data_IF_018598731620
#
_entry.id   IF_018598731620
#
_cell.length_a   1.000
_cell.length_b   1.000
_cell.length_c   1.000
_cell.angle_alpha   90.00
_cell.angle_beta   90.00
_cell.angle_gamma   90.00
#
_symmetry.space_group_name_H-M   'P 1'
#
loop_
_entity.id
_entity.type
_entity.pdbx_description
1 polymer ?
#
# COMPACT_ATOMS: atom_id res chain seq x y z
N UNK A 1 -6.29 -6.96 -4.33
CA UNK A 1 -5.82 -6.49 -5.52
C UNK A 1 -5.57 -7.58 -6.44
N UNK A 2 -6.65 -7.43 -7.95
CA UNK A 2 -6.42 -7.64 -8.41
C UNK A 2 -5.44 -8.91 -9.29
N UNK A 3 -4.62 -8.61 -8.99
CA UNK A 3 -3.10 -9.17 -9.41
C UNK A 3 -2.82 -10.57 -8.85
N UNK A 4 -3.14 -10.42 -7.65
CA UNK A 4 -2.81 -11.76 -6.74
C UNK A 4 -4.35 -12.94 -7.25
N UNK A 5 -5.36 -12.01 -7.26
CA UNK A 5 -6.29 -12.67 -7.76
C UNK A 5 -6.15 -13.40 -9.01
N UNK A 6 -5.66 -12.91 -10.03
CA UNK A 6 -5.37 -13.19 -11.39
C UNK A 6 -4.68 -14.16 -11.34
N UNK A 7 -3.70 -14.18 -10.42
CA UNK A 7 -2.65 -15.53 -10.06
C UNK A 7 -3.54 -16.97 -9.48
N UNK A 8 -3.92 -16.75 -8.73
CA UNK A 8 -4.81 -17.45 -8.07
C UNK A 8 -5.96 -18.27 -8.96
N UNK A 9 -6.96 -17.61 -9.90
CA UNK A 9 -8.11 -18.03 -10.48
C UNK A 9 -7.58 -18.57 -11.74
N UNK A 10 -6.14 -18.28 -12.27
CA UNK A 10 -5.62 -18.60 -13.54
C UNK A 10 -4.09 -19.84 -13.53
N UNK A 11 -4.17 -20.38 -12.00
CA UNK A 11 -3.52 -21.56 -11.39
C UNK A 11 -2.11 -21.24 -11.78
N UNK A 12 -1.60 -19.92 -11.95
CA UNK A 12 -0.51 -19.49 -11.44
C UNK A 12 0.42 -20.14 -10.56
N UNK A 13 -0.12 -19.32 -9.43
CA UNK A 13 0.33 -20.49 -8.12
C UNK A 13 0.67 -21.91 -7.84
N UNK A 14 -0.38 -22.54 -8.54
CA UNK A 14 -0.46 -23.49 -8.53
C UNK A 14 0.42 -24.03 -9.36
N UNK A 15 0.76 -23.82 -10.72
CA UNK A 15 2.07 -24.24 -11.56
C UNK A 15 3.42 -23.79 -10.82
N UNK A 16 3.74 -23.15 -9.98
CA UNK A 16 5.06 -22.90 -9.31
C UNK A 16 5.05 -23.77 -7.84
N UNK A 17 4.16 -24.84 -8.23
CA UNK A 17 3.72 -26.37 -6.75
C UNK A 17 3.48 -25.08 -5.21
N UNK A 18 2.61 -23.52 -5.45
CA UNK A 18 2.22 -23.02 -4.08
C UNK A 18 0.77 -23.33 -4.34
N UNK A 19 0.10 -23.48 -2.79
CA UNK A 19 -1.01 -23.84 -2.53
C UNK A 19 -1.46 -22.69 -2.07
N UNK A 20 -1.81 -21.10 -2.42
CA UNK A 20 -2.20 -20.01 -1.99
C UNK A 20 -3.43 -20.03 -1.03
N UNK A 21 -3.68 -19.56 0.03
CA UNK A 21 -4.66 -18.83 0.86
C UNK A 21 -4.36 -17.75 0.97
N UNK A 22 -5.36 -16.84 -0.02
CA UNK A 22 -5.46 -15.13 0.06
C UNK A 22 -6.41 -14.77 1.37
N UNK A 23 -5.82 -14.42 2.58
CA UNK A 23 -6.47 -13.73 3.50
C UNK A 23 -6.37 -11.63 3.41
N UNK A 24 -8.14 -11.47 3.69
CA UNK A 24 -7.60 -10.02 4.07
C UNK A 24 -7.21 -9.53 4.97
N UNK A 25 -6.30 -8.45 5.07
CA UNK A 25 -5.43 -7.78 5.97
C UNK A 25 -6.46 -6.85 6.71
N UNK A 26 -5.93 -6.53 7.79
CA UNK A 26 -6.23 -4.91 9.00
C UNK A 26 -5.41 -4.02 8.48
N UNK A 27 -5.05 -3.12 7.82
CA UNK A 27 -3.72 -2.46 7.82
C UNK A 27 -2.49 -3.36 7.04
N UNK A 28 -1.47 -2.47 6.50
CA UNK A 28 -0.30 -2.67 6.39
C UNK A 28 0.42 -3.17 7.74
N UNK A 29 0.51 -2.45 8.41
CA UNK A 29 1.15 -2.91 10.15
C UNK A 29 0.86 -3.96 10.56
N UNK A 30 -0.15 -4.90 10.62
CA UNK A 30 -1.04 -5.54 10.49
C UNK A 30 -0.50 -6.72 9.60
N UNK A 31 -0.96 -6.89 9.02
CA UNK A 31 -0.15 -7.93 7.87
C UNK A 31 0.63 -8.03 7.57
N UNK A 32 2.07 -7.52 7.73
CA UNK A 32 3.30 -7.64 7.97
C UNK A 32 3.86 -8.34 9.18
N UNK A 33 3.10 -8.22 10.89
CA UNK A 33 3.23 -8.56 11.99
C UNK A 33 3.05 -10.01 11.51
N UNK A 34 2.03 -10.33 11.19
CA UNK A 34 1.22 -11.66 10.68
C UNK A 34 2.45 -12.79 10.45
N UNK A 35 3.27 -11.99 9.44
CA UNK A 35 4.74 -12.59 9.08
C UNK A 35 5.48 -12.56 9.92
N UNK A 36 5.62 -11.55 10.87
CA UNK A 36 6.70 -11.19 12.27
C UNK A 36 6.51 -12.61 12.91
N UNK A 37 5.56 -13.02 13.29
CA UNK A 37 4.85 -13.92 14.25
C UNK A 37 4.55 -15.27 13.59
N UNK A 38 4.88 -15.34 12.42
CA UNK A 38 4.66 -16.90 11.90
C UNK A 38 3.63 -17.17 11.45
N UNK A 39 2.57 -16.58 11.23
CA UNK A 39 0.87 -16.73 11.20
C UNK A 39 0.23 -16.96 9.48
N UNK A 40 1.58 -16.07 8.97
CA UNK A 40 1.18 -15.95 7.35
C UNK A 40 2.90 -16.05 6.96
N UNK A 41 2.50 -16.82 6.01
CA UNK A 41 4.36 -16.92 4.88
C UNK A 41 4.69 -15.52 4.27
N UNK A 42 4.07 -15.12 3.95
CA UNK A 42 3.89 -13.85 3.19
C UNK A 42 2.94 -12.75 3.69
N UNK A 43 3.20 -11.37 3.37
CA UNK A 43 2.21 -10.03 3.20
C UNK A 43 2.92 -9.12 1.86
N UNK A 44 1.44 -8.20 1.98
CA UNK A 44 1.36 -7.36 0.68
C UNK A 44 1.24 -5.78 1.69
N UNK A 45 2.06 -4.60 1.60
CA UNK A 45 1.64 -3.57 2.21
C UNK A 45 2.78 -2.71 2.19
N UNK A 46 2.50 -1.79 2.99
CA UNK A 46 3.34 -0.53 2.59
C UNK A 46 4.57 -1.01 3.00
N UNK A 47 5.38 -0.32 2.07
CA UNK A 47 6.83 -0.61 2.56
C UNK A 47 7.89 0.01 3.84
N UNK A 48 6.95 1.58 3.88
CA UNK A 48 7.26 1.89 5.22
C UNK A 48 7.02 1.50 6.62
N UNK A 49 5.80 0.97 6.25
CA UNK A 49 5.32 0.33 7.47
C UNK A 49 5.80 -0.89 7.98
N UNK A 50 6.43 -1.81 7.05
CA UNK A 50 7.13 -2.95 6.84
C UNK A 50 8.99 -2.41 7.92
N UNK A 51 9.45 -1.52 7.07
CA UNK A 51 10.31 -0.66 7.37
C UNK A 51 10.52 -0.21 8.83
N UNK A 52 9.69 0.18 9.83
CA UNK A 52 9.02 0.72 11.18
C UNK A 52 9.24 -0.55 11.73
N UNK A 53 8.08 -1.54 11.24
CA UNK A 53 8.55 -2.84 12.24
C UNK A 53 9.55 -3.50 12.31
N UNK A 54 10.29 -3.53 10.98
CA UNK A 54 11.47 -4.50 11.14
C UNK A 54 12.81 -3.19 11.36
N UNK A 55 12.79 -2.57 12.04
CA UNK A 55 13.43 -1.57 12.77
C UNK A 55 13.38 -1.65 14.02
N UNK A 56 11.99 -1.75 14.49
CA UNK A 56 12.05 -2.17 15.94
C UNK A 56 12.42 -3.86 16.48
N UNK A 57 12.88 -4.38 15.46
CA UNK A 57 13.32 -6.08 15.47
C UNK A 57 12.32 -6.79 14.82
N UNK A 58 11.34 -6.53 14.28
CA UNK A 58 10.06 -7.47 13.54
C UNK A 58 11.19 -8.12 12.60
N UNK A 59 11.19 -9.98 12.41
CA UNK A 59 11.73 -10.04 11.33
C UNK A 59 11.20 -10.65 10.11
N UNK A 60 11.54 -9.25 9.24
CA UNK A 60 10.57 -9.23 8.11
C UNK A 60 11.03 -8.50 6.93
N UNK A 61 10.68 -8.61 5.93
CA UNK A 61 11.83 -7.78 4.69
C UNK A 61 11.50 -8.55 3.41
N UNK A 62 11.39 -7.21 2.67
CA UNK A 62 10.58 -7.30 1.56
C UNK A 62 11.80 -8.17 0.14
N UNK A 63 11.26 -8.87 -0.11
CA UNK A 63 11.62 -9.95 -1.52
C UNK A 63 11.04 -9.73 -2.78
N UNK A 64 9.87 -8.34 -3.23
CA UNK A 64 9.31 -8.02 -4.19
C UNK A 64 8.81 -6.92 -4.14
N UNK A 65 8.76 -5.49 -4.49
CA UNK A 65 8.21 -4.46 -4.82
C UNK A 65 7.07 -4.37 -6.00
N UNK A 66 5.92 -3.96 -5.63
CA UNK A 66 4.07 -4.29 -6.80
C UNK A 66 4.39 -2.40 -6.93
N UNK A 67 4.05 -2.20 -5.79
CA UNK A 67 3.94 -0.45 -6.18
C UNK A 67 5.12 0.44 -5.77
N UNK A 68 5.30 0.40 -7.19
CA UNK A 68 7.21 0.52 -6.80
C UNK A 68 7.40 2.73 -6.33
N UNK A 69 5.91 3.25 -6.57
CA UNK A 69 5.63 4.56 -5.92
C UNK A 69 4.52 4.36 -4.66
N UNK A 70 4.58 5.43 -3.67
CA UNK A 70 3.43 5.56 -2.36
C UNK A 70 2.93 6.43 -3.43
N UNK A 71 1.48 6.15 -2.69
CA UNK A 71 -0.10 6.85 -3.68
C UNK A 71 -0.65 7.54 -2.19
N UNK A 72 -0.14 7.53 -1.40
CA UNK A 72 -0.69 8.02 0.12
C UNK A 72 -0.78 9.50 -0.15
N UNK A 73 -1.74 10.07 0.14
CA UNK A 73 -2.85 11.31 0.39
C UNK A 73 -3.52 11.27 1.69
N UNK A 74 -3.69 13.01 1.19
CA UNK A 74 -4.75 13.46 2.46
C UNK A 74 -5.84 13.38 0.98
N UNK A 75 -7.09 12.89 1.50
CA UNK A 75 -8.32 13.31 0.42
C UNK A 75 -9.42 14.07 1.36
N UNK A 76 -9.41 15.20 0.94
CA UNK A 76 -10.87 15.92 1.18
C UNK A 76 -11.90 16.12 0.74
N UNK A 77 -12.96 16.24 1.61
CA UNK A 77 -14.05 16.39 0.38
C UNK A 77 -14.30 17.74 -0.17
N UNK A 78 -14.78 17.90 -1.61
CA UNK A 78 -14.96 19.03 -2.50
C UNK A 78 -15.69 20.36 -1.38
N UNK A 79 -16.65 19.69 -0.86
CA UNK A 79 -17.31 20.74 0.29
C UNK A 79 -16.66 21.48 1.16
N UNK A 80 -15.55 20.82 1.78
CA UNK A 80 -15.24 21.00 3.20
C UNK A 80 -14.49 22.64 3.18
N UNK A 81 -14.25 23.33 2.07
CA UNK A 81 -13.24 24.52 1.92
C UNK A 81 -12.01 24.71 2.38
N UNK A 82 -11.70 23.34 2.07
CA UNK A 82 -10.06 22.68 2.33
C UNK A 82 -9.18 23.12 0.86
N UNK A 83 -8.57 23.94 0.58
CA UNK A 83 -7.78 24.04 -0.49
C UNK A 83 -6.19 24.03 -0.74
N UNK A 84 -5.63 23.99 0.69
CA UNK A 84 -4.27 23.88 0.70
C UNK A 84 -4.08 22.98 2.17
N UNK A 85 -2.64 22.24 2.27
CA UNK A 85 -2.51 21.13 3.26
C UNK A 85 -2.71 22.51 4.59
N UNK A 86 -2.69 23.20 4.49
CA UNK A 86 -2.55 24.34 6.01
C UNK A 86 -3.70 24.73 5.82
N UNK A 87 -4.53 24.65 5.41
CA UNK A 87 -6.56 24.41 5.85
C UNK A 87 -6.92 23.37 6.79
N UNK A 88 -5.90 22.56 7.05
CA UNK A 88 -6.02 20.99 7.56
C UNK A 88 -5.97 21.74 9.58
N UNK A 89 -5.90 23.06 9.56
CA UNK A 89 -5.42 23.33 10.92
C UNK A 89 -6.48 23.55 11.42
N UNK A 90 -7.02 22.68 13.12
CA UNK A 90 -7.96 22.89 13.75
C UNK A 90 -9.13 22.27 13.04
N UNK A 91 -8.79 20.98 11.48
CA UNK A 91 -9.66 20.39 11.16
C UNK A 91 -9.81 18.87 11.73
N UNK A 92 -10.65 18.19 11.28
CA UNK A 92 -10.66 16.51 11.35
C UNK A 92 -10.63 15.81 10.24
N UNK A 93 -9.78 14.90 10.44
CA UNK A 93 -8.98 13.83 9.63
C UNK A 93 -9.15 12.92 9.96
N UNK A 94 -9.92 11.43 9.57
CA UNK A 94 -10.23 10.36 9.54
C UNK A 94 -9.32 9.23 9.13
N UNK A 95 -8.50 8.12 10.06
CA UNK A 95 -7.86 7.35 9.50
C UNK A 95 -7.74 6.23 9.94
N UNK A 96 -7.14 5.05 9.54
CA UNK A 96 -7.03 3.44 10.69
C UNK A 96 -6.06 3.33 10.73
N UNK A 97 -6.15 2.55 12.29
CA UNK A 97 -5.64 1.83 12.42
C UNK A 97 -4.60 0.85 12.12
N UNK A 98 -2.97 0.95 12.07
CA UNK A 98 -2.13 -0.01 11.70
C UNK A 98 -2.44 0.53 9.88
N UNK A 99 -3.27 1.71 9.39
CA UNK A 99 -2.41 1.93 7.56
C UNK A 99 -1.50 2.51 7.38
N UNK A 100 -0.58 2.06 6.70
CA UNK A 100 0.55 2.24 5.83
C UNK A 100 0.90 4.07 6.32
N UNK A 101 -0.27 5.00 5.45
CA UNK A 101 -0.80 6.38 5.73
C UNK A 101 -0.09 6.96 6.50
N UNK A 102 -0.53 6.50 8.09
CA UNK A 102 0.30 7.31 9.33
C UNK A 102 1.23 7.12 9.05
N UNK A 103 2.31 6.29 8.78
CA UNK A 103 3.82 6.29 9.06
C UNK A 103 4.53 7.56 8.36
N UNK A 104 4.16 8.25 7.32
CA UNK A 104 5.02 9.28 6.42
C UNK A 104 3.64 10.76 7.00
N UNK A 105 2.79 10.74 7.52
CA UNK A 105 1.64 11.66 7.78
C UNK A 105 2.56 12.79 8.62
N UNK A 106 3.33 12.47 9.51
CA UNK A 106 4.06 13.54 10.38
C UNK A 106 4.77 14.28 9.69
N UNK A 107 5.16 13.72 8.49
CA UNK A 107 6.45 14.63 7.73
C UNK A 107 5.98 15.30 6.54
N UNK A 108 4.71 15.03 6.10
CA UNK A 108 3.86 15.96 5.16
C UNK A 108 3.60 17.21 5.76
N UNK A 109 2.86 17.38 7.40
CA UNK A 109 2.47 17.92 8.23
C UNK A 109 4.07 18.96 8.58
N UNK A 110 5.18 18.10 8.80
CA UNK A 110 6.49 19.01 9.27
C UNK A 110 6.80 19.67 7.84
N UNK A 111 6.49 19.63 6.92
CA UNK A 111 7.16 19.42 5.36
C UNK A 111 5.81 21.17 4.60
N UNK A 112 5.10 20.46 5.21
CA UNK A 112 3.36 22.13 4.84
C UNK A 112 3.88 22.98 6.34
N UNK A 113 4.61 22.95 7.19
CA UNK A 113 5.01 23.84 8.48
C UNK A 113 3.64 23.99 9.44
N UNK A 114 3.45 22.37 9.48
CA UNK A 114 2.18 21.98 10.57
C UNK A 114 2.82 20.75 11.34
N UNK A 115 2.42 20.68 12.61
CA UNK A 115 2.61 19.48 13.36
C UNK A 115 1.15 18.56 13.26
N UNK A 116 1.09 17.49 14.09
CA UNK A 116 0.16 16.16 14.54
C UNK A 116 -0.86 17.30 15.31
N UNK A 117 -0.55 17.89 16.41
CA UNK A 117 -1.03 18.67 17.29
C UNK A 117 -1.87 20.19 16.75
N UNK A 118 -1.69 20.62 15.32
CA UNK A 118 -2.72 21.48 14.72
C UNK A 118 -3.96 20.41 13.90
N UNK A 119 -4.02 19.13 14.16
CA UNK A 119 -4.79 18.73 13.43
C UNK A 119 -5.72 17.68 14.53
N UNK A 120 -6.70 17.60 13.98
CA UNK A 120 -7.60 16.45 15.18
C UNK A 120 -7.72 15.07 14.29
N UNK A 121 -6.96 13.81 14.79
CA UNK A 121 -7.00 12.79 13.93
C UNK A 121 -8.01 11.41 14.57
N UNK A 122 -8.93 11.26 13.93
CA UNK A 122 -9.72 10.52 14.91
C UNK A 122 -9.21 9.36 13.83
N UNK A 123 -9.08 7.97 14.68
CA UNK A 123 -9.27 7.11 14.18
C UNK A 123 -10.51 5.63 13.90
N UNK A 124 -11.02 5.34 13.24
CA UNK A 124 -11.94 4.32 12.75
C UNK A 124 -11.85 3.49 12.41
N UNK A 125 -12.31 2.15 12.47
CA UNK A 125 -12.93 0.93 11.95
C UNK A 125 -12.50 1.18 10.24
N UNK A 126 -11.51 -0.09 9.55
CA UNK A 126 -11.08 0.15 7.95
C UNK A 126 -12.46 0.23 7.38
N UNK A 127 -13.58 -0.70 7.44
CA UNK A 127 -14.58 -0.87 6.76
C UNK A 127 -15.45 0.34 6.44
N UNK A 128 -15.33 1.54 7.81
CA UNK A 128 -16.02 1.78 8.27
C UNK A 128 -15.34 3.69 7.46
N UNK A 129 -14.32 3.33 7.06
CA UNK A 129 -13.71 5.02 6.80
C UNK A 129 -14.12 5.70 5.74
N UNK A 130 -14.42 4.91 4.63
CA UNK A 130 -14.94 5.69 3.46
C UNK A 130 -16.65 6.31 4.25
N UNK A 131 -17.82 5.37 4.62
CA UNK A 131 -18.69 5.66 5.16
C UNK A 131 -18.93 7.03 6.05
N UNK A 132 -17.59 6.87 7.33
CA UNK A 132 -17.53 8.34 8.04
C UNK A 132 -17.01 9.44 7.42
N UNK A 133 -16.20 9.13 6.53
CA UNK A 133 -15.67 10.18 5.50
C UNK A 133 -16.81 11.00 4.47
N UNK A 134 -18.13 10.04 3.98
CA UNK A 134 -18.89 10.36 3.62
C UNK A 134 -19.88 11.21 4.24
N UNK A 135 -20.29 10.78 5.45
CA UNK A 135 -20.94 11.76 5.88
C UNK A 135 -20.26 12.57 7.00
N UNK A 136 -19.14 13.04 6.80
CA UNK A 136 -18.39 14.04 7.41
C UNK A 136 -18.73 13.94 8.99
N UNK A 137 -18.52 12.24 9.48
CA UNK A 137 -18.86 12.06 11.17
C UNK A 137 -17.49 12.75 11.82
N UNK A 138 -18.39 13.63 12.92
CA UNK A 138 -17.82 14.31 14.03
C UNK A 138 -16.82 16.01 13.43
N UNK A 139 -17.26 16.09 12.19
CA UNK A 139 -16.94 16.95 11.80
C UNK A 139 -16.04 16.59 10.69
N UNK A 140 -15.57 15.56 10.27
CA UNK A 140 -14.59 15.52 9.60
C UNK A 140 -14.21 15.92 8.38
N UNK A 141 -13.57 16.79 7.70
CA UNK A 141 -13.37 17.31 6.41
C UNK A 141 -12.84 16.26 5.43
N UNK A 142 -11.95 15.21 5.77
CA UNK A 142 -11.18 14.02 5.06
C UNK A 142 -10.63 13.22 5.28
N UNK A 143 -9.56 12.04 5.07
CA UNK A 143 -9.18 11.00 5.20
C UNK A 143 -7.85 11.04 4.98
N UNK A 144 -6.77 10.11 5.71
CA UNK A 144 -5.75 9.50 5.07
C UNK A 144 -5.88 8.35 4.43
N UNK A 145 -5.59 8.27 2.89
CA UNK A 145 -5.63 6.78 2.29
C UNK A 145 -4.52 7.18 1.25
N UNK A 146 -5.05 5.87 0.44
CA UNK A 146 -3.75 5.84 -0.88
C UNK A 146 -5.10 6.13 -2.39
N UNK A 147 -4.19 6.95 -3.08
CA UNK A 147 -4.81 7.32 -4.61
C UNK A 147 -5.22 6.04 -5.03
N UNK A 148 -4.29 4.85 -4.64
CA UNK A 148 -4.71 3.67 -5.99
C UNK A 148 -5.99 3.00 -5.61
N UNK A 149 -6.70 3.50 -4.58
CA UNK A 149 -8.17 2.38 -3.81
C UNK A 149 -9.01 3.74 -3.21
N UNK A 150 -8.70 4.53 -3.02
CA UNK A 150 -9.88 5.59 -1.63
C UNK A 150 -10.67 6.44 -3.06
N UNK A 151 -9.96 6.99 -4.00
CA UNK A 151 -11.14 7.45 -4.70
C UNK A 151 -11.93 6.94 -5.68
N UNK A 152 -11.24 5.42 -5.63
CA UNK A 152 -12.71 4.94 -6.80
C UNK A 152 -13.72 4.23 -5.52
N UNK A 153 -12.87 3.73 -4.26
CA UNK A 153 -14.03 3.31 -3.40
C UNK A 153 -15.12 4.51 -3.07
N UNK A 154 -14.04 5.65 -2.67
CA UNK A 154 -15.41 7.02 -2.44
C UNK A 154 -16.45 6.77 -3.68
N UNK A 155 -16.43 6.71 -4.97
CA UNK A 155 -17.26 6.96 -6.30
C UNK A 155 -17.78 6.20 -6.25
N UNK A 156 -17.58 4.74 -5.96
CA UNK A 156 -18.79 3.46 -5.73
C UNK A 156 -19.59 3.57 -4.64
N UNK A 157 -18.96 4.49 -3.49
CA UNK A 157 -20.33 4.70 -2.88
C UNK A 157 -21.12 5.50 -2.77
N UNK A 158 -21.11 6.26 -4.42
CA UNK A 158 -22.01 7.68 -4.05
C UNK A 158 -21.29 9.02 -3.87
N UNK A 159 -20.38 9.01 -3.33
CA UNK A 159 -19.36 10.25 -3.25
C UNK A 159 -18.78 10.86 -4.27
N UNK A 160 -18.24 12.36 -4.29
CA UNK A 160 -17.23 13.11 -5.16
C UNK A 160 -16.50 12.85 -5.15
N UNK A 161 -15.41 12.75 -6.32
CA UNK A 161 -14.16 13.04 -6.13
C UNK A 161 -13.49 13.82 -5.71
N UNK A 162 -12.38 12.90 -4.72
CA UNK A 162 -11.54 13.99 -3.52
C UNK A 162 -11.02 15.09 -3.48
N UNK A 163 -10.78 16.24 -2.96
CA UNK A 163 -9.28 17.18 -3.36
C UNK A 163 -8.20 16.14 -2.70
N UNK A 164 -7.18 16.16 -3.48
CA UNK A 164 -6.06 15.63 -2.77
C UNK A 164 -5.02 16.11 -2.93
N UNK A 165 -4.44 15.92 -1.60
CA UNK A 165 -2.80 16.50 -1.33
C UNK A 165 -1.70 15.24 -1.21
N UNK A 166 -1.51 14.61 -2.46
CA UNK A 166 -0.21 13.34 -2.42
C UNK A 166 0.29 14.05 -1.73
N UNK A 167 1.06 12.72 -0.59
CA UNK A 167 2.20 13.45 -0.14
C UNK A 167 3.97 13.57 -0.42
N UNK A 168 3.73 13.24 -1.83
CA UNK A 168 4.87 13.31 -2.45
C UNK A 168 5.32 14.98 -3.18
N UNK A 169 3.81 15.53 -3.18
CA UNK A 169 4.30 17.11 -3.37
C UNK A 169 4.89 17.59 -2.03
N UNK A 170 4.66 17.04 -1.37
CA UNK A 170 5.16 17.29 0.26
C UNK A 170 6.74 17.12 0.57
N UNK A 171 7.46 15.88 -0.85
CA UNK A 171 8.44 15.72 -0.64
C UNK A 171 8.65 14.29 -0.12
N UNK A 172 8.01 13.60 0.18
CA UNK A 172 7.43 12.37 0.96
C UNK A 172 7.66 11.42 -0.59
N UNK A 173 8.71 10.84 -1.28
CA UNK A 173 8.87 10.15 -2.36
C UNK A 173 8.96 8.52 -1.36
N UNK A 174 8.29 7.76 -1.36
CA UNK A 174 8.62 6.52 -0.86
C UNK A 174 8.43 5.29 -1.78
N UNK A 175 8.99 4.22 -1.26
CA UNK A 175 8.34 2.78 -2.08
C UNK A 175 6.69 2.41 -1.70
N UNK A 176 6.10 2.02 -2.53
CA UNK A 176 5.08 2.48 -2.09
C UNK A 176 4.55 0.78 -1.47
N UNK A 177 4.15 0.10 -2.23
CA UNK A 177 3.78 -1.51 -1.43
C UNK A 177 4.78 -2.87 -1.50
N UNK A 178 5.17 -3.78 -1.21
CA UNK A 178 5.75 -5.05 -1.53
C UNK A 178 5.40 -6.53 -0.84
N UNK A 179 5.75 -6.97 -1.53
CA UNK A 179 5.41 -8.73 -0.70
C UNK A 179 6.94 -8.71 0.16
N UNK A 180 6.32 -9.12 1.26
CA UNK A 180 7.18 -9.01 2.17
C UNK A 180 7.26 -10.79 2.95
N UNK A 181 8.35 -11.13 3.70
CA UNK A 181 8.62 -12.35 4.49
C UNK A 181 9.37 -12.18 5.79
N UNK A 182 9.04 -13.37 6.07
CA UNK A 182 9.98 -13.45 7.37
C UNK A 182 11.53 -14.11 6.90
N UNK A 183 12.65 -13.36 7.86
CA UNK A 183 13.51 -13.56 7.32
C UNK A 183 14.41 -14.97 7.70
N UNK A 184 14.05 -15.48 8.80
CA UNK A 184 13.89 -17.41 8.57
C UNK A 184 13.77 -18.15 7.62
N UNK A 185 12.78 -17.67 6.80
CA UNK A 185 11.56 -18.50 5.64
C UNK A 185 12.98 -18.06 4.50
N UNK A 186 13.72 -16.73 4.34
CA UNK A 186 14.57 -16.51 3.36
C UNK A 186 15.37 -17.29 3.71
N UNK A 187 16.22 -17.64 4.58
CA UNK A 187 17.27 -18.51 5.06
C UNK A 187 17.29 -20.25 4.94
N UNK A 188 15.92 -20.49 5.73
CA UNK A 188 15.98 -21.64 5.56
C UNK A 188 14.37 -22.24 4.49
N UNK A 189 13.77 -21.72 3.87
CA UNK A 189 12.81 -22.20 2.19
C UNK A 189 13.39 -21.23 1.29
N UNK A 190 14.54 -21.08 1.16
CA UNK A 190 14.49 -19.80 -0.06
C UNK A 190 13.72 -20.34 -1.33
N UNK A 191 13.41 -21.62 -1.75
CA UNK A 191 12.85 -22.30 -3.09
C UNK A 191 11.95 -21.96 -3.00
N UNK A 192 11.17 -21.53 -1.40
CA UNK A 192 9.39 -21.14 -1.42
C UNK A 192 9.50 -19.59 -1.94
N UNK A 193 10.57 -19.11 -1.22
CA UNK A 193 10.18 -17.56 -1.44
C UNK A 193 10.83 -17.14 -2.95
N UNK A 194 11.35 -17.88 -3.42
CA UNK A 194 11.54 -17.85 -5.26
C UNK A 194 10.50 -18.38 -6.17
N UNK A 195 9.98 -19.09 -5.39
CA UNK A 195 8.96 -19.76 -6.51
C UNK A 195 7.57 -18.77 -6.16
N UNK A 196 7.37 -18.02 -4.97
CA UNK A 196 6.20 -17.42 -5.01
C UNK A 196 6.51 -15.76 -5.21
N UNK A 197 7.48 -15.75 -5.20
CA UNK A 197 8.07 -13.74 -6.03
C UNK A 197 7.59 -14.34 -7.20
N UNK A 198 8.46 -15.45 -7.91
CA UNK A 198 8.10 -15.72 -9.62
C UNK A 198 6.56 -15.75 -10.17
N UNK A 199 5.91 -16.44 -9.55
CA UNK A 199 4.19 -16.34 -9.59
C UNK A 199 4.03 -15.33 -9.38
N UNK A 200 4.31 -14.89 -8.42
CA UNK A 200 3.38 -13.20 -8.08
C UNK A 200 3.92 -12.07 -9.51
N UNK A 201 5.19 -11.99 -10.13
CA UNK A 201 6.10 -11.64 -10.77
C UNK A 201 4.71 -12.04 -12.45
N UNK A 202 4.64 -12.92 -12.13
CA UNK A 202 3.70 -13.73 -13.43
C UNK A 202 2.73 -13.68 -13.46
N UNK A 203 2.05 -13.59 -12.27
CA UNK A 203 0.46 -12.99 -12.15
C UNK A 203 0.27 -11.65 -12.54
N UNK A 204 1.06 -10.49 -12.15
CA UNK A 204 0.95 -8.87 -12.49
C UNK A 204 1.42 -8.87 -13.84
N UNK A 205 2.42 -9.40 -14.50
CA UNK A 205 2.54 -9.25 -16.12
C UNK A 205 1.69 -9.56 -16.44
N UNK A 206 0.46 -11.06 -16.31
CA UNK A 206 -0.31 -11.00 -16.94
C UNK A 206 -1.54 -10.41 -16.54
N UNK A 207 -1.77 -9.62 -15.58
CA UNK A 207 -2.76 -8.81 -15.23
C UNK A 207 -2.23 -7.34 -15.93
N UNK A 208 -1.02 -7.01 -16.04
CA UNK A 208 -0.50 -5.80 -16.96
C UNK A 208 -0.99 -6.03 -18.33
N UNK A 209 -0.98 -7.54 -18.84
CA UNK A 209 -1.32 -7.74 -20.43
C UNK A 209 -2.49 -7.57 -20.52
N UNK A 210 -3.57 -8.24 -19.58
CA UNK A 210 -5.21 -8.51 -19.22
C UNK A 210 -6.03 -7.95 -18.37
N UNK A 211 -5.99 -6.80 -18.32
CA UNK A 211 -6.48 -6.01 -16.94
C UNK A 211 -7.88 -6.85 -16.83
N UNK A 212 -8.89 -6.39 -17.67
CA UNK A 212 -9.90 -7.14 -17.68
C UNK A 212 -10.08 -8.56 -16.93
N UNK A 213 -9.21 -9.32 -17.41
CA UNK A 213 -9.53 -10.90 -17.09
C UNK A 213 -8.94 -10.70 -15.42
N UNK A 214 -8.36 -9.98 -15.08
CA UNK A 214 -7.30 -9.71 -13.73
C UNK A 214 -8.69 -9.31 -12.81
N UNK A 215 -9.99 -8.33 -13.32
CA UNK A 215 -10.61 -7.54 -12.58
C UNK A 215 -12.00 -8.74 -12.70
N UNK A 216 -12.15 -9.62 -13.55
CA UNK A 216 -13.23 -10.87 -13.00
C UNK A 216 -12.47 -11.43 -12.28
N UNK A 217 -11.06 -12.32 -12.57
CA UNK A 217 -10.56 -12.96 -11.58
C UNK A 217 -11.05 -12.30 -10.04
N UNK A 218 -10.42 -11.07 -9.87
CA UNK A 218 -11.01 -10.57 -8.70
C UNK A 218 -12.34 -10.44 -7.72
N UNK A 219 -13.24 -10.67 -8.92
CA UNK A 219 -14.64 -10.10 -8.91
C UNK A 219 -15.67 -11.41 -8.42
N UNK A 220 -15.04 -12.92 -8.75
CA UNK A 220 -14.63 -14.34 -8.82
C UNK A 220 -14.84 -14.75 -7.24
N UNK A 221 -13.26 -14.11 -6.87
CA UNK A 221 -13.15 -14.76 -5.49
C UNK A 221 -13.91 -14.08 -4.41
N UNK A 222 -13.63 -12.23 -4.72
CA UNK A 222 -14.46 -11.68 -3.75
C UNK A 222 -15.71 -11.60 -3.52
N UNK A 223 -16.43 -11.80 -4.48
CA UNK A 223 -17.95 -11.70 -4.93
C UNK A 223 -18.80 -10.43 -4.37
N UNK A 224 -19.81 -10.43 -3.84
CA UNK A 224 -20.54 -9.70 -3.19
C UNK A 224 -20.82 -8.25 -4.33
N UNK A 225 -20.68 -7.12 -4.04
CA UNK A 225 -20.75 -6.07 -4.81
C UNK A 225 -19.89 -5.96 -5.92
N UNK A 226 -18.52 -6.87 -6.24
CA UNK A 226 -17.36 -6.68 -6.75
C UNK A 226 -18.13 -7.53 -7.83
N UNK A 227 -19.03 -8.37 -7.83
CA UNK A 227 -19.32 -9.46 -8.92
C UNK A 227 -20.33 -8.22 -9.77
N UNK A 228 -20.60 -7.23 -9.46
CA UNK A 228 -21.63 -6.06 -10.39
C UNK A 228 -20.52 -4.96 -11.11
N UNK A 229 -21.26 -4.55 -12.12
CA UNK A 229 -20.96 -3.80 -12.99
C UNK A 229 -19.79 -2.65 -12.37
N UNK A 230 -20.44 -1.71 -11.21
CA UNK A 230 -19.97 -0.88 -10.69
C UNK A 230 -18.86 -1.38 -9.36
N UNK A 231 -18.70 -2.63 -9.09
CA UNK A 231 -17.76 -3.13 -8.26
C UNK A 231 -16.52 -3.47 -9.22
N UNK A 232 -16.93 -4.23 -10.57
CA UNK A 232 -15.78 -4.04 -11.22
C UNK A 232 -15.42 -3.04 -12.25
N UNK A 233 -15.92 -2.07 -12.28
CA UNK A 233 -15.73 -0.47 -12.40
C UNK A 233 -14.24 -0.46 -11.48
N UNK A 234 -14.81 -0.31 -10.07
CA UNK A 234 -14.07 0.29 -9.03
C UNK A 234 -12.86 -0.53 -8.90
N UNK A 235 -12.80 -2.46 -8.93
CA UNK A 235 -12.20 -2.80 -9.27
C UNK A 235 -10.68 -2.45 -10.55
N UNK A 236 -11.53 -2.21 -11.82
CA UNK A 236 -10.66 -1.53 -12.79
C UNK A 236 -9.60 -0.66 -12.57
N UNK A 237 -10.65 0.47 -11.66
CA UNK A 237 -10.00 1.81 -11.37
C UNK A 237 -9.04 1.67 -10.53
N UNK A 238 -8.94 0.79 -9.37
CA UNK A 238 -8.06 0.74 -8.87
C UNK A 238 -6.58 -0.42 -9.29
N UNK A 239 -7.24 -1.48 -10.38
CA UNK A 239 -5.92 -2.31 -11.09
C UNK A 239 -5.22 -0.91 -11.72
N UNK A 240 -5.51 -0.28 -12.53
CA UNK A 240 -5.07 0.72 -13.18
C UNK A 240 -4.02 1.87 -12.73
N UNK A 241 -4.04 2.09 -11.76
CA UNK A 241 -3.42 2.53 -10.92
C UNK A 241 -2.29 2.43 -10.11
N UNK A 242 -2.23 0.80 -10.09
CA UNK A 242 -1.48 0.13 -9.75
C UNK A 242 -0.64 -0.24 -10.45
N UNK A 243 -1.36 -1.21 -12.07
CA UNK A 243 -0.17 -0.96 -13.05
C UNK A 243 0.56 0.44 -13.71
N UNK A 244 -0.20 1.27 -13.34
CA UNK A 244 0.73 2.72 -13.54
C UNK A 244 1.56 3.02 -12.65
N UNK A 245 1.95 2.12 -11.66
CA UNK A 245 2.93 2.47 -10.87
C UNK A 245 4.26 1.21 -10.22
N UNK A 246 3.78 -0.10 -11.43
CA UNK A 246 4.56 -1.04 -11.16
C UNK A 246 6.15 -0.79 -11.36
N UNK A 247 6.37 0.16 -12.16
CA UNK A 247 7.69 0.53 -12.31
C UNK A 247 8.03 2.01 -11.92
N UNK A 248 9.03 2.11 -11.15
CA UNK A 248 9.45 3.48 -10.33
C UNK A 248 9.98 4.19 -11.72
N UNK A 249 10.84 5.67 -11.48
CA UNK A 249 11.10 6.25 -12.80
C UNK A 249 13.07 5.89 -12.44
N UNK A 250 13.14 5.18 -11.59
CA UNK A 250 14.76 4.50 -11.36
C UNK A 250 14.71 3.05 -11.91
N UNK A 251 13.68 2.68 -12.04
CA UNK A 251 13.88 1.03 -12.85
C UNK A 251 13.88 1.02 -14.41
N UNK A 252 14.72 1.96 -15.12
CA UNK A 252 14.42 1.91 -16.44
C UNK A 252 14.30 0.69 -17.01
N UNK A 253 14.12 -0.58 -16.67
CA UNK A 253 14.61 -1.27 -17.26
C UNK A 253 13.23 -2.48 -17.18
N UNK A 254 12.56 -1.55 -16.62
CA UNK A 254 11.13 -2.36 -16.23
C UNK A 254 11.36 -3.30 -15.87
N UNK A 255 12.00 -3.80 -14.63
CA UNK A 255 12.09 -5.67 -14.09
C UNK A 255 10.88 -5.20 -12.86
N UNK A 256 9.91 -6.00 -13.09
CA UNK A 256 8.96 -6.27 -12.46
C UNK A 256 9.23 -7.10 -10.80
N UNK A 257 8.75 -6.22 -9.90
CA UNK A 257 9.22 -6.92 -8.29
C UNK A 257 10.15 -6.35 -8.02
N UNK A 258 11.03 -5.48 -8.91
CA UNK A 258 12.40 -4.75 -8.30
C UNK A 258 12.40 -3.92 -7.51
N UNK A 259 13.45 -4.16 -5.98
CA UNK A 259 13.55 -3.57 -5.13
C UNK A 259 14.67 -2.38 -5.42
N UNK A 260 14.35 -0.97 -5.33
CA UNK A 260 15.45 0.13 -6.78
C UNK A 260 16.25 0.36 -5.58
N UNK A 261 17.17 0.46 -5.26
CA UNK A 261 18.24 0.51 -4.44
C UNK A 261 17.89 2.58 -4.10
N UNK A 262 18.19 3.01 -4.57
CA UNK A 262 17.86 4.65 -4.84
C UNK A 262 16.49 5.07 -4.39
N UNK A 263 15.47 4.22 -4.90
CA UNK A 263 14.06 4.47 -3.82
C UNK A 263 13.89 4.23 -2.49
N UNK A 264 14.66 2.93 -2.15
CA UNK A 264 14.74 2.46 -0.53
C UNK A 264 15.77 3.81 -0.16
N UNK A 265 17.01 4.18 -0.35
CA UNK A 265 17.81 5.17 -0.01
C UNK A 265 16.96 6.25 0.31
N UNK A 266 16.63 6.57 -0.65
CA UNK A 266 15.19 7.75 -0.50
C UNK A 266 14.27 7.66 0.59
N UNK A 267 13.89 6.62 0.61
CA UNK A 267 12.71 6.41 1.46
C UNK A 267 13.70 6.41 3.13
N UNK A 268 14.73 5.60 3.11
CA UNK A 268 15.24 5.38 4.56
C UNK A 268 15.45 6.72 5.08
N UNK A 269 16.15 7.26 4.11
CA UNK A 269 16.47 9.35 4.56
C UNK A 269 15.75 9.69 5.40
N UNK A 270 14.15 9.87 4.97
CA UNK A 270 12.90 10.27 5.32
C UNK A 270 12.81 9.57 6.55
N UNK A 271 13.00 8.56 6.97
CA UNK A 271 12.26 7.82 8.06
C UNK A 271 13.71 7.88 8.79
N UNK A 272 14.57 8.25 8.78
CA UNK A 272 15.89 8.54 9.81
C UNK A 272 15.33 10.36 9.94
N UNK A 273 15.04 10.94 9.54
CA UNK A 273 15.30 12.32 9.62
C UNK A 273 13.71 12.52 10.86
N UNK A 274 12.47 11.92 10.05
CA UNK A 274 11.55 11.76 10.58
C UNK A 274 10.89 11.17 11.45
N UNK A 275 10.99 9.61 11.56
CA UNK A 275 10.66 8.57 12.29
C UNK A 275 11.60 7.86 12.96
N UNK A 276 12.90 8.09 14.09
CA UNK A 276 13.75 7.60 14.99
C UNK A 276 14.58 6.35 14.72
N UNK A 277 14.19 6.19 12.88
CA UNK A 277 14.84 5.28 12.32
C UNK A 277 16.20 5.31 12.71
N UNK A 278 16.93 4.17 13.36
CA UNK A 278 18.42 4.05 13.27
C UNK A 278 19.38 4.72 12.48
N UNK A 279 20.12 6.21 13.02
CA UNK A 279 20.94 6.35 11.81
C UNK A 279 22.18 5.06 10.58
N UNK A 280 22.55 4.46 11.15
CA UNK A 280 23.66 3.50 11.09
C UNK A 280 22.47 2.30 10.01
N UNK A 281 21.15 2.80 9.81
CA UNK A 281 20.31 1.46 9.05
C UNK A 281 20.50 1.58 7.27
N UNK A 282 20.91 0.67 6.55
CA UNK A 282 21.06 0.42 5.14
C UNK A 282 19.89 0.17 4.70
N UNK A 283 19.35 0.54 3.73
CA UNK A 283 18.69 0.26 2.84
C UNK A 283 18.35 -1.42 2.19
N UNK A 284 19.75 -1.69 2.20
CA UNK A 284 19.80 -3.11 2.33
C UNK A 284 19.39 -3.92 3.48
N UNK A 285 19.65 -3.52 4.66
CA UNK A 285 18.69 -3.94 5.49
C UNK A 285 17.06 -4.45 5.44
N UNK A 286 16.56 -3.60 4.50
CA UNK A 286 14.79 -3.95 4.69
C UNK A 286 14.69 -4.26 3.40
N UNK A 287 15.67 -5.38 2.32
CA UNK A 287 15.11 -5.45 1.15
C UNK A 287 16.23 -6.87 0.64
N UNK A 288 15.40 -7.72 -0.69
CA UNK A 288 16.38 -8.57 -1.01
C UNK A 288 15.70 -8.70 -2.63
N UNK A 289 16.99 -8.48 -3.69
CA UNK A 289 16.40 -9.11 -5.24
C UNK A 289 16.60 -10.41 -5.14
N UNK A 290 16.87 -11.44 -4.57
CA UNK A 290 17.92 -12.74 -4.61
C UNK A 290 16.72 -13.35 -5.40
N UNK A 291 15.41 -13.17 -5.07
CA UNK A 291 14.51 -14.28 -5.61
C UNK A 291 13.59 -13.56 -6.95
N UNK A 292 13.91 -12.81 -7.47
CA UNK A 292 13.77 -12.07 -8.99
C UNK A 292 14.21 -12.93 -9.98
#
# INVERSE_FOLDING_TARGET
HAGFAHGFVTGIYEKYGIDLDIRSGNGSSSAHRLVANGDSDFSYGSCGAMVDLASKGAPVKSVGVIDAMGTEAVLVRPDAGVSSIQDLKGKEILTTANAGVNTFFPIVLANAGLSESDINITVVPDGALVSSYLEGSGGSVGILGGLDDKPAEIKANGGDQPVAFPYSDFGVNQVGYCVATHTDTIKNNPDLVKRFVQATMEAYAEAEANPDAAVDAMADIVGGSFAEDAGKQQAREVLDVTLGILYSNANTDKVLGLNVESDWEGMIKLMKEYNDLDAGANAADFYTNDFL
#
